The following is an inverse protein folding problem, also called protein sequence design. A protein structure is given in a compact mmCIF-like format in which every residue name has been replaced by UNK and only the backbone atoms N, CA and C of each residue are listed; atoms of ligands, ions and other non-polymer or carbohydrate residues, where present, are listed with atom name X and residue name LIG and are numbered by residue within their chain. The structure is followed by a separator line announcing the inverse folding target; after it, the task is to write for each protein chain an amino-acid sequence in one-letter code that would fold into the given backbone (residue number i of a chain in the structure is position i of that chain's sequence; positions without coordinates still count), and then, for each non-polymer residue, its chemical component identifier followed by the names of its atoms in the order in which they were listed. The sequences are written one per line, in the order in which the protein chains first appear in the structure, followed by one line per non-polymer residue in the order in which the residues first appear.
data_IF_419408194129
#
_entry.id   IF_419408194129
#
_cell.length_a   1.000
_cell.length_b   1.000
_cell.length_c   1.000
_cell.angle_alpha   90.00
_cell.angle_beta   90.00
_cell.angle_gamma   90.00
#
_symmetry.space_group_name_H-M   'P 1'
#
loop_
_entity.id
_entity.type
_entity.pdbx_description
1 polymer ?
#
# COMPACT_ATOMS: atom_id res chain seq x y z
N UNK A 1 29.94 5.78 -3.90
CA UNK A 1 29.05 5.65 -3.06
C UNK A 1 29.10 6.63 -2.19
N UNK A 2 27.72 7.24 -2.27
CA UNK A 2 27.20 8.59 -1.28
C UNK A 2 26.17 7.84 -0.49
N UNK A 3 26.93 8.40 0.78
CA UNK A 3 26.02 7.74 1.92
C UNK A 3 24.45 9.30 1.67
N UNK A 4 23.43 8.12 2.32
CA UNK A 4 22.29 8.74 2.56
C UNK A 4 22.23 10.15 3.18
N UNK A 5 22.09 11.25 2.70
CA UNK A 5 21.96 12.56 3.37
C UNK A 5 20.66 12.37 4.09
N UNK A 6 20.80 13.29 5.36
CA UNK A 6 19.95 13.26 6.21
C UNK A 6 18.78 13.90 5.32
N UNK A 7 17.62 13.86 5.76
CA UNK A 7 16.26 15.00 4.92
C UNK A 7 16.64 16.09 5.04
N UNK A 8 17.41 16.48 6.37
CA UNK A 8 17.92 18.16 6.62
C UNK A 8 19.08 18.71 5.85
N UNK A 9 20.15 17.69 5.94
CA UNK A 9 21.04 18.21 5.22
C UNK A 9 20.35 18.49 3.36
N UNK A 10 19.46 17.43 2.59
CA UNK A 10 18.88 17.96 1.42
C UNK A 10 18.34 19.20 1.35
N UNK A 11 17.58 19.19 2.44
CA UNK A 11 16.62 20.42 2.09
C UNK A 11 17.54 21.90 2.30
N UNK A 12 18.96 21.79 3.46
CA UNK A 12 19.75 23.10 3.36
C UNK A 12 20.46 23.18 2.18
N UNK A 13 20.45 22.21 1.16
CA UNK A 13 21.15 22.13 -0.08
C UNK A 13 20.18 23.16 -1.04
N UNK A 14 18.75 22.81 -0.70
CA UNK A 14 17.92 23.28 -1.63
C UNK A 14 17.84 24.85 -1.41
N UNK A 15 17.92 25.30 -0.07
CA UNK A 15 17.96 27.04 0.41
C UNK A 15 19.46 27.28 0.18
N UNK A 16 20.14 26.91 -0.38
CA UNK A 16 22.10 27.51 -0.59
C UNK A 16 22.01 28.26 -1.44
N UNK A 17 22.61 29.59 -1.14
CA UNK A 17 22.54 30.69 -2.05
C UNK A 17 21.05 31.66 -1.70
N UNK A 18 20.08 31.41 -0.77
CA UNK A 18 19.03 32.19 -0.95
C UNK A 18 19.40 32.88 0.81
N UNK A 19 19.01 34.09 0.59
CA UNK A 19 19.14 34.81 2.10
C UNK A 19 18.28 34.28 2.80
N UNK A 20 18.33 34.02 4.26
CA UNK A 20 17.85 33.18 5.32
C UNK A 20 16.61 33.66 6.25
N UNK A 21 17.47 35.45 6.16
CA UNK A 21 16.51 36.07 6.77
C UNK A 21 15.26 37.27 5.54
N UNK A 22 15.33 37.04 4.76
CA UNK A 22 14.15 37.00 3.70
C UNK A 22 12.91 36.35 3.81
N UNK A 23 11.83 37.58 3.77
CA UNK A 23 10.72 36.83 4.55
C UNK A 23 9.63 36.21 2.81
N UNK A 24 10.55 36.50 1.25
CA UNK A 24 10.08 35.43 0.63
C UNK A 24 10.95 34.01 0.29
N UNK A 25 12.24 34.03 1.04
CA UNK A 25 12.80 32.69 1.13
C UNK A 25 12.49 32.24 2.47
N UNK A 26 11.81 32.67 3.13
CA UNK A 26 11.06 31.49 4.24
C UNK A 26 9.51 31.23 3.42
N UNK A 27 8.77 32.14 2.73
CA UNK A 27 7.43 31.08 2.21
C UNK A 27 7.34 30.28 1.01
N UNK A 28 9.06 30.40 0.65
CA UNK A 28 9.36 29.24 -0.39
C UNK A 28 10.07 27.85 0.78
N UNK A 29 10.34 28.31 1.59
CA UNK A 29 11.05 26.98 2.67
C UNK A 29 9.41 26.52 3.28
N UNK A 30 9.08 26.88 3.20
CA UNK A 30 7.31 26.48 4.13
C UNK A 30 6.78 25.83 2.96
N UNK A 31 6.53 26.50 1.62
CA UNK A 31 5.72 25.61 0.88
C UNK A 31 7.00 24.62 -0.01
N UNK A 32 8.30 24.80 0.09
CA UNK A 32 9.17 23.48 0.11
C UNK A 32 8.59 21.98 1.06
N UNK A 33 8.35 22.49 2.29
CA UNK A 33 8.55 21.61 3.42
C UNK A 33 6.92 21.23 3.22
N UNK A 34 6.29 21.69 2.24
CA UNK A 34 4.38 21.50 2.64
C UNK A 34 4.56 20.00 1.36
N UNK A 35 5.67 20.72 0.43
CA UNK A 35 5.37 19.59 -1.13
C UNK A 35 6.21 18.55 -0.68
N UNK A 36 7.04 18.42 0.12
CA UNK A 36 8.32 17.25 0.45
C UNK A 36 7.68 16.52 1.53
N UNK A 37 6.64 17.16 2.72
CA UNK A 37 5.62 16.15 3.58
C UNK A 37 4.64 15.53 3.04
N UNK A 38 4.32 16.10 1.27
CA UNK A 38 2.84 15.55 0.49
C UNK A 38 4.07 14.99 -0.59
N UNK A 39 4.91 13.92 -0.21
CA UNK A 39 5.36 12.84 -0.90
C UNK A 39 4.17 12.09 -1.89
N UNK A 40 4.10 12.63 -3.04
CA UNK A 40 3.51 12.23 -4.46
C UNK A 40 3.21 10.87 -4.08
N UNK A 41 2.34 9.94 -3.94
CA UNK A 41 1.59 8.72 -4.00
C UNK A 41 1.35 8.33 -5.62
N UNK A 42 2.04 8.96 -6.55
CA UNK A 42 1.88 8.77 -8.23
C UNK A 42 2.67 8.86 -8.85
N UNK A 43 3.80 8.01 -7.84
CA UNK A 43 4.93 7.09 -8.55
C UNK A 43 4.60 5.73 -8.64
N UNK A 44 5.37 5.17 -9.19
CA UNK A 44 5.22 4.24 -9.53
C UNK A 44 6.12 2.74 -8.18
N UNK A 45 7.17 3.87 -7.54
CA UNK A 45 7.60 3.18 -6.51
C UNK A 45 7.00 2.97 -4.80
N UNK A 46 6.13 4.72 -5.07
CA UNK A 46 5.19 4.64 -3.82
C UNK A 46 3.62 2.93 -3.73
N UNK A 47 3.27 3.03 -4.89
CA UNK A 47 2.61 2.08 -5.35
C UNK A 47 2.64 0.29 -4.50
N UNK A 48 4.37 0.33 -4.84
CA UNK A 48 5.09 -1.03 -4.30
C UNK A 48 5.26 -1.04 -2.41
N UNK A 49 5.71 0.23 -2.30
CA UNK A 49 5.94 0.50 -0.68
C UNK A 49 4.03 0.52 0.07
N UNK A 50 3.01 1.06 -0.33
CA UNK A 50 1.89 1.17 -0.09
C UNK A 50 1.33 -0.31 -0.62
N UNK A 51 1.67 -0.89 -1.36
CA UNK A 51 0.89 -2.70 -1.55
C UNK A 51 1.97 -3.37 0.09
N UNK A 52 2.81 -3.18 0.55
CA UNK A 52 3.17 -3.76 1.18
C UNK A 52 2.84 -3.30 2.66
N UNK A 53 2.76 -1.96 3.00
CA UNK A 53 2.13 -1.54 4.04
C UNK A 53 0.40 -2.21 3.86
N UNK A 54 -0.43 -1.66 2.74
CA UNK A 54 -1.41 -2.43 2.94
C UNK A 54 -1.25 -3.86 3.08
N UNK A 55 -0.74 -4.83 2.66
CA UNK A 55 -0.82 -6.46 3.40
C UNK A 55 -0.09 -6.63 4.45
N UNK A 56 0.71 -5.48 5.05
CA UNK A 56 0.35 -5.64 6.83
C UNK A 56 -0.58 -4.99 7.88
N UNK A 57 -1.05 -4.02 6.77
CA UNK A 57 -1.66 -2.86 7.98
C UNK A 57 -3.51 -4.09 7.75
N UNK A 58 -3.62 -4.08 6.45
CA UNK A 58 -4.87 -5.32 6.25
C UNK A 58 -5.13 -6.47 7.35
N UNK A 59 -3.73 -7.15 7.46
CA UNK A 59 -3.29 -7.59 8.81
C UNK A 59 -3.71 -7.94 9.92
N UNK A 60 -3.42 -6.22 10.26
CA UNK A 60 -3.20 -5.76 11.65
C UNK A 60 -4.56 -4.70 12.18
N UNK A 61 -5.21 -4.52 11.19
CA UNK A 61 -6.49 -3.63 11.41
C UNK A 61 -7.80 -3.99 11.77
N UNK A 62 -7.77 -4.69 10.13
CA UNK A 62 -9.42 -5.75 10.40
C UNK A 62 -10.05 -6.70 10.31
N UNK A 63 -9.77 -6.97 11.75
CA UNK A 63 -9.72 -8.64 12.25
C UNK A 63 -11.24 -8.83 12.27
N UNK A 64 -12.30 -8.05 12.02
CA UNK A 64 -14.04 -8.65 12.01
C UNK A 64 -14.29 -8.79 10.19
N UNK A 65 -13.54 -7.79 9.62
CA UNK A 65 -14.16 -7.82 8.06
C UNK A 65 -13.45 -8.86 7.45
N UNK A 66 -12.30 -8.82 7.58
CA UNK A 66 -10.99 -10.22 7.24
C UNK A 66 -11.73 -11.03 7.72
N UNK A 67 -12.30 -11.62 8.61
CA UNK A 67 -13.23 -13.04 9.27
C UNK A 67 -14.30 -13.48 8.67
N UNK A 68 -15.01 -12.30 8.06
CA UNK A 68 -16.46 -11.97 7.46
C UNK A 68 -16.02 -12.60 5.86
N UNK A 69 -14.87 -12.14 5.46
CA UNK A 69 -14.60 -12.36 3.67
C UNK A 69 -14.06 -13.20 3.96
N UNK A 70 -12.48 -13.90 4.96
CA UNK A 70 -12.66 -15.20 4.52
C UNK A 70 -13.63 -16.66 4.97
N UNK A 71 -14.73 -16.32 5.98
CA UNK A 71 -16.11 -17.06 5.37
C UNK A 71 -16.46 -17.17 4.43
N UNK A 72 -16.44 -15.69 3.52
CA UNK A 72 -17.30 -15.73 2.70
C UNK A 72 -16.89 -16.55 1.46
N UNK A 73 -15.25 -16.46 1.21
CA UNK A 73 -14.72 -17.29 0.35
C UNK A 73 -14.60 -18.87 0.88
N UNK A 74 -14.58 -19.21 2.05
CA UNK A 74 -14.17 -20.36 2.56
C UNK A 74 -16.03 -21.15 1.95
N UNK A 75 -16.67 -20.07 2.51
CA UNK A 75 -18.43 -20.96 1.51
C UNK A 75 -18.51 -21.01 0.28
N UNK A 76 -17.85 -20.19 -0.19
CA UNK A 76 -17.68 -20.51 -2.16
C UNK A 76 -17.28 -21.40 -2.51
N UNK A 77 -16.08 -21.99 -1.68
CA UNK A 77 -15.14 -22.67 -2.48
C UNK A 77 -15.50 -23.91 -1.76
N UNK A 78 -16.43 -23.80 -0.66
CA UNK A 78 -16.83 -25.83 -0.49
C UNK A 78 -18.12 -25.88 -1.27
N UNK A 79 -18.81 -25.09 -1.69
CA UNK A 79 -19.78 -25.14 -2.45
C UNK A 79 -19.51 -25.78 -4.00
N UNK A 80 -18.60 -24.67 -4.29
CA UNK A 80 -17.78 -25.40 -5.89
C UNK A 80 -17.21 -26.49 -5.41
N UNK A 81 -16.29 -27.18 -4.27
CA UNK A 81 -15.84 -28.38 -3.93
C UNK A 81 -16.86 -29.76 -4.01
N UNK A 82 -18.01 -29.31 -3.37
CA UNK A 82 -19.60 -30.08 -3.34
C UNK A 82 -20.07 -30.22 -4.56
N UNK A 83 -20.12 -29.51 -5.11
CA UNK A 83 -20.84 -28.89 -6.97
C UNK A 83 -19.68 -29.79 -7.29
N UNK A 84 -18.25 -30.25 -7.38
CA UNK A 84 -17.71 -31.14 -8.23
C UNK A 84 -17.78 -32.49 -7.56
N UNK A 85 -17.91 -32.71 -6.36
CA UNK A 85 -17.93 -34.01 -5.51
C UNK A 85 -19.49 -34.55 -6.68
N UNK A 86 -20.07 -33.92 -6.03
CA UNK A 86 -22.17 -34.86 -6.97
C UNK A 86 -21.66 -34.76 -8.30
N UNK A 87 -21.13 -33.78 -9.37
CA UNK A 87 -21.15 -33.91 -10.24
C UNK A 87 -20.11 -34.98 -10.88
N UNK A 88 -19.00 -35.80 -9.66
CA UNK A 88 -17.98 -36.76 -10.14
C UNK A 88 -19.05 -38.16 -10.31
N UNK A 89 -19.77 -37.76 -8.74
CA UNK A 89 -20.51 -38.88 -8.09
C UNK A 89 -21.97 -39.73 -9.05
N UNK A 90 -22.01 -38.35 -9.75
CA UNK A 90 -23.38 -38.60 -10.99
C UNK A 90 -22.88 -39.39 -12.18
N UNK A 91 -21.94 -39.10 -12.36
CA UNK A 91 -20.77 -39.77 -13.66
C UNK A 91 -20.49 -40.75 -13.25
N UNK A 92 -20.20 -41.33 -12.22
CA UNK A 92 -19.53 -42.51 -11.58
C UNK A 92 -20.99 -43.61 -11.38
N UNK A 93 -21.84 -42.86 -11.29
CA UNK A 93 -23.08 -43.93 -10.94
C UNK A 93 -23.96 -44.37 -12.22
N UNK A 94 -23.62 -43.34 -13.49
CA UNK A 94 -24.25 -43.49 -14.95
C UNK A 94 -23.18 -44.45 -15.45
N UNK A 95 -21.90 -44.26 -14.93
CA UNK A 95 -21.14 -45.32 -16.18
C UNK A 95 -21.10 -46.49 -15.60
N UNK A 96 -21.05 -47.13 -14.32
CA UNK A 96 -21.39 -48.37 -13.61
C UNK A 96 -22.82 -48.85 -13.45
#
# INVERSE_FOLDING_TARGET
MGEPKDEREQFEEELIGLDPHDPETKAFAEHLDRMKRQRPGYTVEGYLEGVQDFADSANRTTGHQRLVAVIVVGLILLGVLLTIWFALGDIIAVIF
#
